data_IF_566200180740
#
_entry.id   IF_566200180740
#
_cell.length_a   1.000
_cell.length_b   1.000
_cell.length_c   1.000
_cell.angle_alpha   90.00
_cell.angle_beta   90.00
_cell.angle_gamma   90.00
#
_symmetry.space_group_name_H-M   'P 1'
#
loop_
_entity.id
_entity.type
_entity.pdbx_description
1 polymer ?
#
# COMPACT_ATOMS: atom_id res chain seq x y z
N UNK A 1 -16.52 -6.88 -22.76
CA UNK A 1 -15.94 -7.95 -23.62
C UNK A 1 -16.72 -7.56 -25.17
N UNK A 2 -15.92 -7.32 -26.18
CA UNK A 2 -16.20 -7.53 -27.56
C UNK A 2 -16.79 -8.45 -28.03
N UNK A 3 -18.03 -7.94 -28.74
CA UNK A 3 -18.73 -9.22 -29.98
C UNK A 3 -17.89 -10.08 -30.13
N UNK A 4 -16.57 -9.85 -30.59
CA UNK A 4 -15.45 -10.88 -31.36
C UNK A 4 -15.02 -12.21 -30.38
N UNK A 5 -15.47 -12.00 -29.26
CA UNK A 5 -15.48 -13.38 -27.74
C UNK A 5 -15.84 -13.65 -27.08
N UNK A 6 -17.22 -13.46 -27.10
CA UNK A 6 -19.15 -13.87 -26.77
C UNK A 6 -18.47 -15.60 -27.62
N UNK A 7 -17.99 -16.12 -28.25
CA UNK A 7 -18.41 -17.38 -28.68
C UNK A 7 -17.80 -18.22 -27.74
N UNK A 8 -16.47 -17.21 -27.02
CA UNK A 8 -15.67 -18.71 -26.93
C UNK A 8 -15.98 -18.77 -24.89
N UNK A 9 -16.93 -17.86 -24.53
CA UNK A 9 -16.95 -17.71 -23.06
C UNK A 9 -18.17 -18.88 -22.88
N UNK A 10 -19.32 -19.08 -23.45
CA UNK A 10 -20.21 -20.74 -23.33
C UNK A 10 -18.83 -21.74 -23.54
N UNK A 11 -17.98 -21.76 -24.27
CA UNK A 11 -17.12 -23.17 -24.64
C UNK A 11 -16.26 -23.15 -23.29
N UNK A 12 -15.77 -21.80 -22.24
CA UNK A 12 -15.24 -21.88 -21.29
C UNK A 12 -15.78 -22.14 -20.27
N UNK A 13 -16.97 -21.81 -19.57
CA UNK A 13 -17.94 -21.87 -18.80
C UNK A 13 -18.50 -23.34 -18.52
N UNK A 14 -18.64 -23.72 -19.91
CA UNK A 14 -18.97 -25.36 -20.38
C UNK A 14 -18.13 -26.44 -20.25
N UNK A 15 -16.39 -25.58 -20.05
CA UNK A 15 -15.34 -26.76 -19.62
C UNK A 15 -15.26 -26.84 -18.04
N UNK A 16 -16.09 -26.45 -17.32
CA UNK A 16 -15.68 -26.52 -15.33
C UNK A 16 -14.78 -26.41 -15.10
N UNK A 17 -14.08 -25.53 -15.73
CA UNK A 17 -12.37 -24.69 -14.98
C UNK A 17 -11.12 -25.82 -15.58
N UNK A 18 -11.48 -26.59 -16.83
CA UNK A 18 -11.03 -27.72 -17.17
C UNK A 18 -10.36 -26.94 -18.73
N UNK A 19 -9.33 -27.23 -19.45
CA UNK A 19 -8.35 -26.53 -20.97
C UNK A 19 -9.82 -27.33 -21.69
N UNK A 20 -10.36 -25.83 -22.82
CA UNK A 20 -11.18 -26.33 -23.63
C UNK A 20 -10.53 -25.73 -24.89
N UNK A 21 -10.23 -26.69 -26.44
CA UNK A 21 -10.02 -26.18 -27.36
C UNK A 21 -10.88 -25.71 -28.49
N UNK A 22 -11.07 -24.22 -28.88
CA UNK A 22 -11.86 -23.97 -29.50
C UNK A 22 -10.98 -22.87 -31.00
N UNK A 23 -11.42 -23.47 -32.43
CA UNK A 23 -10.59 -22.98 -33.27
C UNK A 23 -9.24 -22.91 -33.24
N UNK A 24 -8.59 -23.61 -32.63
CA UNK A 24 -7.02 -24.15 -32.44
C UNK A 24 -6.33 -23.18 -31.83
N UNK A 25 -7.29 -23.25 -30.56
CA UNK A 25 -6.68 -22.22 -29.33
C UNK A 25 -7.31 -22.76 -27.86
N UNK A 26 -6.23 -23.06 -26.94
CA UNK A 26 -6.69 -23.73 -25.97
C UNK A 26 -6.56 -22.51 -24.95
N UNK A 27 -8.14 -22.34 -23.81
CA UNK A 27 -8.46 -21.78 -23.12
C UNK A 27 -8.14 -22.30 -21.78
N UNK A 28 -8.23 -21.69 -20.74
CA UNK A 28 -8.30 -21.89 -19.47
C UNK A 28 -9.30 -20.78 -18.70
N UNK A 29 -10.34 -20.88 -18.12
CA UNK A 29 -11.08 -20.05 -17.14
C UNK A 29 -9.71 -19.51 -15.80
N UNK A 30 -9.46 -18.54 -15.25
CA UNK A 30 -9.18 -18.15 -13.88
C UNK A 30 -10.30 -18.45 -13.29
N UNK A 31 -9.79 -19.00 -12.11
CA UNK A 31 -10.83 -19.13 -10.47
C UNK A 31 -11.31 -17.38 -10.59
N UNK A 32 -12.96 -17.08 -10.42
CA UNK A 32 -13.67 -16.20 -9.90
C UNK A 32 -14.25 -16.17 -8.82
N UNK A 33 -14.75 -15.55 -8.58
CA UNK A 33 -16.06 -15.66 -7.38
C UNK A 33 -17.40 -15.72 -7.83
N UNK A 34 -17.78 -16.75 -7.91
CA UNK A 34 -19.04 -17.36 -8.00
C UNK A 34 -18.93 -18.69 -9.03
N UNK A 35 -19.83 -18.55 -10.14
CA UNK A 35 -19.68 -19.55 -11.27
C UNK A 35 -19.04 -18.84 -12.24
N UNK A 36 -19.32 -17.96 -12.54
CA UNK A 36 -18.63 -16.79 -13.74
C UNK A 36 -17.38 -16.63 -13.36
N UNK A 37 -16.64 -16.61 -14.78
CA UNK A 37 -14.97 -16.58 -14.77
C UNK A 37 -15.18 -14.97 -15.23
N UNK A 38 -13.83 -14.35 -14.26
CA UNK A 38 -13.29 -12.89 -14.91
C UNK A 38 -12.76 -12.63 -15.86
N UNK A 39 -11.57 -13.26 -16.15
CA UNK A 39 -10.58 -13.77 -16.35
C UNK A 39 -10.05 -15.03 -17.18
N UNK A 40 -9.99 -15.62 -18.62
CA UNK A 40 -9.31 -16.63 -19.47
C UNK A 40 -7.80 -16.19 -19.68
N UNK A 41 -6.79 -17.50 -19.60
CA UNK A 41 -5.75 -17.50 -20.46
C UNK A 41 -5.68 -18.17 -21.46
N UNK A 42 -5.29 -17.91 -22.90
CA UNK A 42 -5.72 -18.97 -23.82
C UNK A 42 -3.94 -18.72 -24.47
N UNK A 43 -3.57 -19.96 -25.09
CA UNK A 43 -2.59 -20.43 -25.65
C UNK A 43 -2.74 -20.60 -27.28
N UNK A 44 -1.88 -20.33 -28.67
CA UNK A 44 -2.20 -21.14 -29.96
C UNK A 44 -1.96 -22.54 -29.79
N UNK A 45 -2.89 -22.93 -30.46
CA UNK A 45 -2.65 -24.74 -30.77
C UNK A 45 -3.59 -25.29 -29.97
N UNK A 46 -3.86 -26.65 -30.16
CA UNK A 46 -4.66 -27.67 -29.34
C UNK A 46 -4.64 -28.73 -28.70
N UNK A 47 -3.21 -28.57 -29.14
CA UNK A 47 -2.08 -29.88 -28.48
C UNK A 47 -1.88 -30.16 -27.08
N UNK A 48 -1.21 -31.06 -26.75
CA UNK A 48 -0.37 -31.14 -25.32
C UNK A 48 -0.10 -30.30 -24.68
N UNK A 49 0.79 -29.40 -25.49
CA UNK A 49 1.54 -28.10 -25.21
C UNK A 49 1.01 -27.32 -24.85
N UNK A 50 0.23 -26.64 -25.96
CA UNK A 50 -1.01 -26.05 -25.52
C UNK A 50 -1.63 -25.74 -24.47
N UNK A 51 -2.28 -27.11 -24.01
CA UNK A 51 -3.15 -27.33 -22.71
C UNK A 51 -2.26 -27.50 -21.49
N UNK A 52 -0.90 -27.67 -21.66
CA UNK A 52 -0.15 -27.53 -20.49
C UNK A 52 0.62 -25.93 -20.39
N UNK A 53 0.96 -25.22 -21.39
CA UNK A 53 1.03 -23.83 -21.35
C UNK A 53 0.15 -23.04 -20.37
N UNK A 54 -1.14 -23.48 -21.23
CA UNK A 54 -2.60 -22.89 -20.16
C UNK A 54 -2.65 -22.97 -18.66
N UNK A 55 -2.09 -24.23 -18.40
CA UNK A 55 -2.46 -24.62 -17.34
C UNK A 55 -1.56 -23.82 -16.23
N UNK A 56 0.08 -24.38 -16.93
CA UNK A 56 0.58 -23.61 -16.13
C UNK A 56 0.83 -21.72 -16.13
N UNK A 57 0.20 -21.42 -16.73
CA UNK A 57 0.01 -19.76 -16.86
C UNK A 57 -1.42 -19.57 -16.00
N UNK A 58 -2.36 -20.33 -15.90
CA UNK A 58 -3.23 -20.22 -15.40
C UNK A 58 -2.85 -20.26 -13.57
N UNK A 59 -1.86 -21.27 -13.31
CA UNK A 59 -1.34 -21.92 -11.78
C UNK A 59 -0.54 -19.96 -11.41
N UNK A 60 0.08 -19.54 -12.61
CA UNK A 60 1.18 -18.47 -11.96
C UNK A 60 0.18 -17.41 -11.77
N UNK A 61 -0.81 -17.02 -12.32
CA UNK A 61 -1.74 -15.63 -12.91
C UNK A 61 -2.52 -16.01 -11.70
N UNK A 62 -3.54 -16.81 -11.00
CA UNK A 62 -3.68 -16.91 -10.25
C UNK A 62 -3.03 -16.91 -8.23
N UNK A 63 -2.11 -17.29 -8.49
CA UNK A 63 -0.69 -17.25 -7.37
C UNK A 63 -0.59 -15.46 -7.56
N UNK A 64 -0.35 -14.84 -8.56
CA UNK A 64 -0.22 -13.95 -8.33
C UNK A 64 -1.52 -12.54 -8.22
N UNK A 65 -2.72 -12.98 -8.90
CA UNK A 65 -3.94 -12.20 -8.36
C UNK A 65 -4.09 -12.88 -6.90
N UNK A 66 -4.25 -13.68 -6.24
CA UNK A 66 -3.84 -14.15 -4.31
C UNK A 66 -2.95 -13.24 -3.72
N UNK A 67 -1.86 -12.83 -4.62
CA UNK A 67 -0.98 -12.39 -3.38
C UNK A 67 -1.60 -10.93 -3.64
N UNK A 68 -2.01 -10.29 -4.55
CA UNK A 68 -2.66 -8.69 -5.07
C UNK A 68 -4.08 -8.99 -3.87
N UNK A 69 -4.86 -9.83 -4.26
CA UNK A 69 -5.63 -9.48 -3.31
C UNK A 69 -5.33 -9.21 -1.62
N UNK A 70 -4.50 -10.13 -1.41
CA UNK A 70 -4.02 -10.22 -0.23
C UNK A 70 -3.26 -8.90 0.60
N UNK A 71 -2.61 -8.27 -0.33
CA UNK A 71 -1.93 -6.82 -0.35
C UNK A 71 -2.87 -6.16 -0.12
N UNK A 72 -4.19 -6.09 -1.12
CA UNK A 72 -4.72 -5.05 -1.50
C UNK A 72 -5.58 -4.68 0.05
N UNK A 73 -6.04 -6.16 0.66
CA UNK A 73 -6.75 -6.27 1.88
C UNK A 73 -5.92 -5.86 2.99
N UNK A 74 -4.37 -5.99 2.91
CA UNK A 74 -3.40 -5.55 4.49
C UNK A 74 -3.64 -4.03 4.22
N UNK A 75 -3.67 -3.98 3.03
CA UNK A 75 -3.08 -2.24 2.93
C UNK A 75 -4.49 -1.48 3.31
N UNK A 76 -5.90 -2.09 2.98
CA UNK A 76 -6.95 -1.27 3.11
C UNK A 76 -7.37 -1.37 5.01
N UNK A 77 -7.03 -2.67 5.20
CA UNK A 77 -7.09 -2.60 6.71
C UNK A 77 -6.10 -1.80 7.45
N UNK A 78 -5.00 -1.48 7.58
CA UNK A 78 -3.92 -0.60 7.88
C UNK A 78 -4.51 1.30 7.44
N UNK A 79 -4.85 1.44 6.50
CA UNK A 79 -5.51 2.30 5.96
C UNK A 79 -6.93 2.52 7.02
N UNK A 80 -7.79 1.84 7.18
CA UNK A 80 -8.46 2.47 8.06
C UNK A 80 -8.07 2.35 9.57
N UNK A 81 -7.10 1.26 9.96
CA UNK A 81 -6.70 1.55 11.36
C UNK A 81 -6.07 3.07 11.17
N UNK A 82 -5.23 3.61 10.25
CA UNK A 82 -4.54 5.21 10.69
C UNK A 82 -5.81 6.02 10.09
N UNK A 83 -7.13 5.93 9.95
CA UNK A 83 -8.05 7.08 9.44
C UNK A 83 -8.97 6.94 10.32
N UNK A 84 -8.66 5.67 11.71
CA UNK A 84 -9.53 5.89 13.07
C UNK A 84 -11.01 5.27 12.53
N UNK A 85 -11.10 4.36 11.61
CA UNK A 85 -12.17 3.95 11.17
C UNK A 85 -12.45 2.37 11.26
N UNK A 86 -11.99 1.56 12.66
CA UNK A 86 -12.16 0.72 12.99
C UNK A 86 -11.80 0.25 14.50
N UNK A 87 -12.63 -0.28 15.02
CA UNK A 87 -13.05 -0.33 16.41
C UNK A 87 -11.96 -1.34 16.90
N UNK A 88 -11.27 -0.67 17.81
CA UNK A 88 -9.85 -1.68 18.76
C UNK A 88 -9.95 -3.16 18.80
N UNK A 89 -11.53 -3.63 18.52
CA UNK A 89 -11.80 -5.02 19.40
C UNK A 89 -11.34 -5.80 17.79
N UNK A 90 -12.20 -4.73 16.51
CA UNK A 90 -11.59 -5.69 15.21
C UNK A 90 -10.29 -5.56 14.66
N UNK A 91 -9.18 -4.54 15.04
CA UNK A 91 -7.83 -4.64 14.82
C UNK A 91 -7.42 -5.90 15.13
N UNK A 92 -7.51 -6.10 15.92
CA UNK A 92 -7.05 -7.61 16.59
C UNK A 92 -7.54 -8.91 15.75
N UNK A 93 -8.56 -8.99 15.30
CA UNK A 93 -9.46 -10.26 14.64
C UNK A 93 -9.15 -10.07 13.67
N UNK A 94 -8.98 -8.86 13.05
CA UNK A 94 -8.25 -8.87 11.36
C UNK A 94 -6.67 -9.02 11.35
N UNK A 95 -6.48 -8.24 12.31
CA UNK A 95 -4.72 -8.48 11.83
C UNK A 95 -4.46 -10.23 12.17
N UNK A 96 -5.45 -11.32 12.61
CA UNK A 96 -4.70 -12.24 12.93
C UNK A 96 -5.50 -13.38 11.66
N UNK A 97 -6.50 -12.36 10.85
CA UNK A 97 -7.35 -12.96 9.35
C UNK A 97 -6.26 -12.76 8.65
N UNK A 98 -5.44 -11.70 8.54
CA UNK A 98 -4.80 -11.28 7.79
C UNK A 98 -3.28 -11.63 8.08
N UNK A 99 -2.77 -12.05 9.12
CA UNK A 99 -1.23 -12.42 9.25
C UNK A 99 -0.45 -11.28 9.45
N UNK A 100 -1.08 -9.94 10.13
CA UNK A 100 -0.27 -8.97 10.46
C UNK A 100 0.06 -8.87 12.14
N UNK A 101 1.34 -9.06 11.88
CA UNK A 101 1.79 -8.82 13.64
C UNK A 101 0.99 -7.80 14.35
N UNK A 102 1.08 -8.37 15.18
CA UNK A 102 0.00 -6.64 16.49
C UNK A 102 1.08 -5.86 17.16
N UNK A 103 2.17 -6.54 17.45
CA UNK A 103 2.78 -6.10 18.68
C UNK A 103 4.26 -5.46 18.00
N UNK A 104 4.57 -4.71 16.98
CA UNK A 104 5.91 -4.60 16.91
C UNK A 104 5.99 -3.05 16.16
N UNK A 105 6.93 -3.09 16.61
CA UNK A 105 7.85 -1.25 16.25
C UNK A 105 7.50 -1.07 14.37
N UNK A 106 6.53 0.18 14.70
CA UNK A 106 6.63 1.12 13.57
C UNK A 106 7.05 2.02 14.19
N UNK A 107 7.62 2.94 12.56
CA UNK A 107 7.17 4.02 12.15
C UNK A 107 6.30 4.24 11.25
N UNK A 108 5.61 5.63 11.19
CA UNK A 108 4.59 6.38 10.69
C UNK A 108 5.18 7.47 10.27
N UNK A 109 5.16 7.43 8.84
CA UNK A 109 5.88 8.67 8.09
C UNK A 109 4.50 9.02 7.22
N UNK A 110 4.44 10.40 6.80
CA UNK A 110 3.21 11.39 6.27
C UNK A 110 4.20 12.31 5.06
N UNK A 111 4.34 11.84 3.55
CA UNK A 111 5.23 12.50 2.98
C UNK A 111 3.78 13.50 2.03
N UNK A 112 3.89 14.49 2.07
CA UNK A 112 3.04 15.70 0.97
C UNK A 112 4.06 16.66 0.10
N UNK A 113 3.61 16.62 -0.87
CA UNK A 113 4.08 18.03 -2.01
C UNK A 113 4.60 19.01 -1.58
N UNK A 114 4.95 20.04 -1.46
CA UNK A 114 5.42 21.33 -1.63
C UNK A 114 4.46 21.87 -2.48
N UNK A 115 5.28 21.54 -3.41
CA UNK A 115 3.77 22.32 -4.48
C UNK A 115 2.78 21.60 -4.67
N UNK A 116 1.84 22.20 -4.95
CA UNK A 116 0.31 22.02 -4.80
C UNK A 116 -0.04 22.04 -5.98
N UNK A 117 1.15 22.60 -7.44
CA UNK A 117 0.83 21.82 -8.49
C UNK A 117 1.01 20.76 -8.76
N UNK A 118 1.99 19.36 -7.97
CA UNK A 118 2.26 18.38 -8.15
C UNK A 118 1.00 17.88 -7.67
N UNK A 119 0.82 16.77 -8.64
CA UNK A 119 -0.81 16.37 -8.37
C UNK A 119 -0.22 14.99 -7.41
N UNK A 120 0.92 14.21 -6.91
CA UNK A 120 0.70 13.42 -6.06
C UNK A 120 1.92 12.68 -6.03
N UNK A 121 2.53 12.64 -4.61
CA UNK A 121 4.01 12.15 -4.29
C UNK A 121 4.23 10.57 -5.19
N UNK A 122 5.13 9.97 -5.84
CA UNK A 122 5.20 9.38 -6.82
C UNK A 122 5.24 8.05 -5.32
N UNK A 123 4.37 7.28 -5.29
CA UNK A 123 4.51 6.29 -5.07
C UNK A 123 5.21 5.13 -5.29
N UNK A 124 5.52 4.95 -6.43
CA UNK A 124 6.54 3.71 -7.28
C UNK A 124 7.95 3.75 -6.37
N UNK A 125 8.29 5.25 -6.46
CA UNK A 125 9.78 5.38 -5.67
C UNK A 125 9.66 5.45 -4.34
N UNK A 126 8.41 5.71 -3.47
CA UNK A 126 8.59 5.23 -1.75
C UNK A 126 8.38 3.49 -1.90
N UNK A 127 7.68 3.14 -2.55
CA UNK A 127 7.75 1.62 -2.64
C UNK A 127 8.72 1.07 -2.93
N UNK A 128 9.50 1.10 -4.17
CA UNK A 128 11.19 0.94 -4.10
C UNK A 128 12.09 1.25 -3.46
N UNK A 129 11.87 1.76 -2.21
CA UNK A 129 12.85 2.16 -1.14
C UNK A 129 12.82 1.45 -0.12
N UNK A 130 11.08 0.80 0.17
CA UNK A 130 10.61 -0.11 1.19
C UNK A 130 9.95 -1.47 0.47
N UNK A 131 10.93 -2.79 -0.12
CA UNK A 131 10.68 -3.94 -0.54
C UNK A 131 9.37 -4.81 0.39
N UNK A 132 10.24 -4.51 1.55
CA UNK A 132 9.29 -5.94 2.46
C UNK A 132 8.16 -5.48 2.44
N UNK A 133 7.62 -5.68 1.46
CA UNK A 133 5.66 -5.61 1.04
C UNK A 133 4.78 -6.33 2.26
N UNK A 134 5.66 -7.37 2.81
CA UNK A 134 4.91 -8.16 4.06
C UNK A 134 4.51 -7.07 5.33
N UNK A 135 5.85 -6.10 5.67
CA UNK A 135 5.47 -5.72 6.47
C UNK A 135 5.23 -4.13 6.72
N UNK A 136 5.93 -3.44 5.21
CA UNK A 136 5.59 -1.82 4.86
C UNK A 136 4.81 -1.53 4.04
N UNK A 137 4.32 -0.30 4.54
CA UNK A 137 3.17 -0.30 3.61
C UNK A 137 2.81 0.92 3.38
N UNK A 138 2.83 0.96 2.73
CA UNK A 138 2.96 2.78 1.10
C UNK A 138 1.51 2.79 0.92
N UNK A 139 0.73 3.77 1.10
CA UNK A 139 -0.47 4.06 0.92
C UNK A 139 -0.77 5.66 0.81
N UNK A 140 -1.96 5.33 -0.31
CA UNK A 140 -2.24 6.76 -0.83
C UNK A 140 -2.95 7.24 0.19
N UNK A 141 -2.95 8.58 0.87
CA UNK A 141 -3.90 9.61 1.90
C UNK A 141 -4.26 10.41 1.44
N UNK A 142 -5.92 10.86 1.39
CA UNK A 142 -5.84 12.28 0.62
C UNK A 142 -5.66 12.28 -0.72
N UNK A 143 -5.90 13.27 -1.31
CA UNK A 143 -5.82 13.65 -2.61
C UNK A 143 -4.06 13.72 -3.32
N UNK A 144 -2.80 14.47 -2.64
CA UNK A 144 -1.53 14.12 -2.91
C UNK A 144 -0.36 13.03 -2.51
N UNK A 145 -1.17 13.11 -0.73
CA UNK A 145 -0.46 12.67 0.09
C UNK A 145 -0.06 11.11 0.01
N UNK A 146 1.12 10.44 0.47
CA UNK A 146 1.67 9.35 0.64
C UNK A 146 2.22 9.07 2.03
N UNK A 147 0.94 7.93 3.11
CA UNK A 147 1.81 7.32 3.70
C UNK A 147 2.66 6.28 3.89
N UNK A 148 4.04 6.48 4.70
CA UNK A 148 4.50 4.80 4.75
C UNK A 148 4.46 4.81 6.30
N UNK A 149 4.12 3.21 6.61
CA UNK A 149 4.43 2.33 7.66
C UNK A 149 5.52 1.50 7.65
N UNK A 150 6.14 1.81 8.06
CA UNK A 150 7.77 1.13 7.97
C UNK A 150 7.96 -0.10 9.61
N UNK A 151 8.17 -0.75 9.30
CA UNK A 151 8.59 -2.27 10.25
C UNK A 151 9.84 -1.70 10.61
N UNK A 152 10.18 -1.18 12.44
CA UNK A 152 11.21 -0.60 13.00
C UNK A 152 11.79 -2.12 13.62
N UNK A 153 13.22 -2.50 13.81
CA UNK A 153 14.00 -3.25 14.67
C UNK A 153 13.41 -2.86 16.22
N UNK A 154 13.80 -3.99 16.85
CA UNK A 154 13.43 -4.11 18.28
C UNK A 154 14.53 -2.91 18.85
N UNK A 155 14.28 -2.17 19.89
CA UNK A 155 14.85 -1.18 20.32
C UNK A 155 15.39 -0.11 19.39
N UNK A 156 14.13 0.33 18.51
CA UNK A 156 14.40 1.30 17.54
C UNK A 156 14.39 2.89 18.37
N UNK A 157 14.89 3.90 17.92
CA UNK A 157 14.79 5.36 18.48
C UNK A 157 14.50 5.94 17.68
N UNK A 158 14.27 7.30 17.87
CA UNK A 158 14.46 8.81 16.80
C UNK A 158 15.21 8.91 15.96
N UNK A 159 17.12 8.50 16.10
CA UNK A 159 17.55 8.33 14.66
C UNK A 159 16.89 7.56 14.11
N UNK A 160 16.88 6.31 14.19
CA UNK A 160 16.15 5.43 13.07
C UNK A 160 15.32 5.72 12.18
N UNK A 161 13.79 6.71 12.64
CA UNK A 161 13.08 7.39 12.32
C UNK A 161 13.77 8.48 11.26
N UNK A 162 14.59 9.07 12.30
CA UNK A 162 14.96 10.59 11.33
C UNK A 162 16.20 9.91 10.07
N UNK A 163 16.41 8.83 10.13
CA UNK A 163 17.04 8.34 9.02
C UNK A 163 16.55 7.28 8.19
N UNK A 164 15.18 7.24 8.15
CA UNK A 164 14.38 6.61 7.25
C UNK A 164 13.38 8.02 6.52
N UNK A 165 13.20 8.96 7.10
CA UNK A 165 13.07 10.27 6.82
C UNK A 165 13.95 11.22 5.49
N UNK A 166 14.79 10.91 6.08
CA UNK A 166 16.03 11.39 5.57
C UNK A 166 16.13 10.31 4.14
N UNK A 167 15.82 9.01 3.60
CA UNK A 167 16.15 8.04 2.87
C UNK A 167 15.24 9.16 1.79
N UNK A 168 14.29 8.82 2.76
CA UNK A 168 12.84 9.37 1.61
C UNK A 168 13.05 10.73 1.14
N UNK A 169 13.35 11.37 2.10
CA UNK A 169 13.14 13.17 1.14
C UNK A 169 14.45 13.25 -0.07
N UNK A 170 15.68 12.45 0.75
CA UNK A 170 16.57 12.42 -0.97
C UNK A 170 16.44 11.50 -2.46
N UNK A 171 15.45 10.66 -1.95
CA UNK A 171 14.77 10.04 -3.02
C UNK A 171 13.85 10.43 -3.51
N UNK A 172 13.31 11.37 -2.71
CA UNK A 172 12.24 12.51 -4.38
C UNK A 172 12.50 13.73 -4.40
N UNK A 173 14.04 13.97 -3.88
CA UNK A 173 14.48 15.49 -4.55
C UNK A 173 14.17 14.84 -5.96
N UNK A 174 14.66 16.42 -6.58
CA UNK A 174 14.54 16.93 -8.31
C UNK A 174 15.37 17.74 -8.26
N UNK A 175 16.59 17.58 -8.93
CA UNK A 175 17.55 18.69 -9.61
C UNK A 175 17.83 19.42 -8.08
N UNK A 176 18.04 18.55 -7.21
CA UNK A 176 18.95 18.84 -5.78
C UNK A 176 18.00 19.55 -4.68
N UNK A 177 17.10 19.65 -5.36
CA UNK A 177 15.63 20.58 -4.75
C UNK A 177 14.85 19.65 -4.08
N UNK A 178 14.36 19.94 -2.45
CA UNK A 178 13.24 19.23 -2.19
C UNK A 178 12.12 19.32 -2.47
N UNK A 179 11.41 18.27 -2.71
CA UNK A 179 9.67 18.63 -3.48
C UNK A 179 8.72 17.61 -2.69
N UNK A 180 9.12 17.39 -1.45
CA UNK A 180 8.13 17.25 -0.10
C UNK A 180 8.57 17.37 0.93
N UNK A 181 7.63 17.95 1.88
CA UNK A 181 7.58 17.47 3.30
C UNK A 181 7.40 16.30 4.19
N UNK A 182 8.08 15.85 4.31
CA UNK A 182 7.88 14.51 5.52
C UNK A 182 7.63 14.74 6.97
N UNK A 183 6.83 14.22 7.51
CA UNK A 183 6.32 14.50 8.80
C UNK A 183 6.37 13.39 9.21
N UNK A 184 6.89 13.32 10.41
CA UNK A 184 7.38 11.23 11.33
C UNK A 184 6.39 11.85 12.21
N UNK A 185 5.40 10.71 12.90
CA UNK A 185 5.11 10.24 14.18
C UNK A 185 5.89 9.97 14.84
N UNK A 186 5.60 9.54 16.21
CA UNK A 186 6.18 8.85 17.51
C UNK A 186 6.37 7.53 16.74
N UNK A 187 7.29 6.69 17.17
CA UNK A 187 6.76 5.19 17.12
C UNK A 187 5.71 4.09 17.88
N UNK A 188 5.03 3.48 16.67
CA UNK A 188 3.87 2.75 16.99
C UNK A 188 4.32 1.32 18.00
N UNK A 189 3.66 0.76 18.93
CA UNK A 189 4.54 -0.34 19.21
C UNK A 189 3.30 -1.18 19.10
N UNK A 190 1.80 -1.40 18.87
CA UNK A 190 1.01 -2.03 18.63
C UNK A 190 0.32 -1.32 17.00
N UNK A 191 -0.51 -1.85 16.46
CA UNK A 191 -1.59 -1.31 15.40
C UNK A 191 -2.82 -0.61 15.97
N UNK A 192 -2.99 -0.84 17.30
CA UNK A 192 -4.11 0.31 17.83
C UNK A 192 -3.16 1.70 17.98
N UNK A 193 -2.00 2.00 18.22
CA UNK A 193 -1.07 3.32 18.11
C UNK A 193 -0.65 4.17 16.95
N UNK A 194 -1.03 3.37 15.78
CA UNK A 194 -1.17 3.50 14.64
C UNK A 194 -1.29 5.15 13.95
N UNK A 195 -3.12 4.91 14.62
CA UNK A 195 -3.65 5.96 14.36
C UNK A 195 -3.53 7.45 15.05
N UNK A 196 -2.75 7.28 16.34
CA UNK A 196 -2.11 8.26 16.78
C UNK A 196 -1.21 8.29 16.46
N UNK A 197 0.09 8.08 15.90
CA UNK A 197 1.14 8.21 15.05
C UNK A 197 1.15 8.99 13.99
N UNK A 198 0.26 8.75 12.98
CA UNK A 198 -0.49 9.10 11.86
C UNK A 198 -0.74 10.31 12.32
N UNK A 199 -1.83 10.93 13.33
CA UNK A 199 -2.05 12.07 13.75
C UNK A 199 -0.68 12.94 13.50
N UNK A 200 -0.26 12.70 14.38
CA UNK A 200 1.43 13.44 14.68
C UNK A 200 2.30 13.51 13.94
N UNK A 201 2.46 12.82 12.82
CA UNK A 201 2.77 12.94 11.51
C UNK A 201 2.74 14.38 10.71
N UNK A 202 1.11 14.13 10.87
CA UNK A 202 0.25 15.15 10.07
C UNK A 202 0.62 16.64 11.09
N UNK A 203 0.78 16.55 12.34
CA UNK A 203 0.31 17.26 12.85
C UNK A 203 2.35 18.21 13.00
N UNK A 204 3.32 17.34 12.43
CA UNK A 204 4.38 18.20 12.00
C UNK A 204 4.73 18.79 11.28
N UNK A 205 4.02 18.36 9.95
CA UNK A 205 3.90 18.98 8.71
C UNK A 205 3.21 20.16 8.90
N UNK A 206 2.07 20.43 9.77
CA UNK A 206 1.11 21.73 9.75
C UNK A 206 2.06 22.59 10.45
N UNK A 207 3.40 22.07 11.62
CA UNK A 207 3.46 23.04 12.43
C UNK A 207 4.95 23.57 11.90
N UNK A 208 5.49 22.03 11.42
CA UNK A 208 6.90 22.65 10.42
C UNK A 208 6.88 24.09 9.42
N UNK A 209 5.62 23.71 8.78
CA UNK A 209 4.94 24.63 7.56
C UNK A 209 4.87 26.51 8.53
N UNK A 210 4.31 26.62 9.54
CA UNK A 210 4.31 27.48 10.02
C UNK A 210 5.36 27.87 10.69
N UNK A 211 6.16 27.59 11.54
CA UNK A 211 7.47 27.74 12.35
C UNK A 211 8.97 27.36 11.70
N UNK A 212 9.20 26.90 10.72
CA UNK A 212 10.54 26.28 9.99
C UNK A 212 10.58 25.89 8.75
N UNK A 213 10.46 26.87 7.91
CA UNK A 213 10.02 26.70 6.62
C UNK A 213 11.51 26.45 6.01
N UNK A 214 12.61 26.37 6.36
CA UNK A 214 13.50 25.50 6.08
C UNK A 214 13.79 24.39 6.07
N UNK A 215 13.15 23.91 7.32
CA UNK A 215 12.61 21.86 7.49
C UNK A 215 12.20 21.49 6.47
N UNK A 216 12.31 20.45 5.50
CA UNK A 216 11.57 19.49 5.13
C UNK A 216 11.30 18.31 5.64
N UNK A 217 11.81 18.03 6.54
CA UNK A 217 11.71 16.72 7.69
C UNK A 217 11.45 17.05 8.60
N UNK A 218 10.27 16.80 9.46
CA UNK A 218 9.93 17.27 10.93
C UNK A 218 9.61 15.88 11.60
N UNK A 219 9.81 16.25 12.76
CA UNK A 219 9.51 15.11 13.79
C UNK A 219 8.70 15.62 14.55
N UNK A 220 7.94 15.10 14.86
CA UNK A 220 6.98 15.19 15.97
C UNK A 220 7.37 15.37 17.68
N UNK A 221 8.36 14.48 17.80
CA UNK A 221 8.86 14.57 18.80
C UNK A 221 9.58 15.74 18.77
N UNK A 222 9.90 16.18 17.98
CA UNK A 222 11.34 17.59 17.99
C UNK A 222 10.33 18.69 17.89
N UNK A 223 9.26 18.80 17.62
CA UNK A 223 8.19 20.26 17.57
C UNK A 223 8.53 20.86 19.08
N UNK A 224 8.61 20.01 20.39
CA UNK A 224 8.64 21.18 21.35
C UNK A 224 7.04 21.82 21.68
N UNK A 225 7.44 23.27 21.97
CA UNK A 225 6.27 23.90 22.37
C UNK A 225 5.00 24.22 20.90
N UNK A 226 5.43 23.73 19.54
CA UNK A 226 4.77 24.24 18.65
C UNK A 226 4.04 23.20 18.98
N UNK A 227 3.84 21.87 19.64
CA UNK A 227 2.94 21.25 19.83
C UNK A 227 1.69 21.81 20.27
N UNK A 228 2.00 22.13 21.70
CA UNK A 228 0.99 22.82 22.28
C UNK A 228 0.28 23.86 21.72
N UNK A 229 0.96 25.04 20.74
CA UNK A 229 0.43 26.10 20.14
C UNK A 229 -0.31 25.31 18.85
N UNK A 230 -0.05 24.45 18.17
CA UNK A 230 -1.27 23.78 17.05
C UNK A 230 -2.79 23.29 17.77
N UNK A 231 -1.93 22.83 19.55
CA UNK A 231 -3.57 22.48 19.84
C UNK A 231 -4.49 23.13 20.26
N UNK A 232 -4.20 25.01 20.63
CA UNK A 232 -5.12 25.98 21.16
C UNK A 232 -6.00 26.01 19.96
N UNK A 233 -7.36 25.86 20.64
CA UNK A 233 -8.38 26.12 19.63
C UNK A 233 -8.39 27.46 19.23
N UNK A 234 -8.29 27.60 17.94
CA UNK A 234 -8.45 29.11 17.11
C UNK A 234 -9.54 29.48 17.45
N UNK A 235 -9.76 30.61 18.12
CA UNK A 235 -11.38 31.48 18.98
C UNK A 235 -11.49 32.16 17.69
#
# INVERSE_FOLDING_TARGET
IGKKWTKYVDAIEGADGNCVCVEGKTFKALPGWGSHFDYAVFASGDDSVGRTVCAMACVALNSAKAYYEEKHDKGSFIKNIISDNILISDIYMRAKELHVPVEVNRGVFVIRPIDERMESVPMDVVQGLFPDRQNDFVLSVGEADVALIHQLPDGADGRDLDRVAQQIGEALKVDGENTVFVGVGTIATHLRDLAKSYKEAQIAIEVGKVFDTERYIVNYENLGIGRLIYQLPTT
#
